data_IF_531032401858
#
_entry.id   IF_531032401858
#
_cell.length_a   1.000
_cell.length_b   1.000
_cell.length_c   1.000
_cell.angle_alpha   90.00
_cell.angle_beta   90.00
_cell.angle_gamma   90.00
#
_symmetry.space_group_name_H-M   'P 1'
#
loop_
_entity.id
_entity.type
_entity.pdbx_description
1 polymer ?
#
# COMPACT_ATOMS: atom_id res chain seq x y z
N UNK A 1 3.31 14.47 33.98
CA UNK A 1 3.11 14.35 32.66
C UNK A 1 2.38 15.91 32.29
N UNK A 2 3.27 16.17 30.98
CA UNK A 2 3.54 17.59 29.97
C UNK A 2 2.47 18.17 30.25
N UNK A 3 2.12 19.45 30.57
CA UNK A 3 1.28 20.76 30.57
C UNK A 3 0.39 20.26 28.73
N UNK A 4 1.26 20.41 27.93
CA UNK A 4 1.03 20.75 26.62
C UNK A 4 0.28 19.44 25.69
N UNK A 5 0.81 18.19 26.60
CA UNK A 5 0.10 17.25 25.80
C UNK A 5 -1.12 16.86 26.46
N UNK A 6 -1.02 17.01 27.83
CA UNK A 6 -2.55 16.96 28.25
C UNK A 6 -3.73 18.04 27.50
N UNK A 7 -2.91 19.25 27.57
CA UNK A 7 -4.27 20.69 26.98
C UNK A 7 -4.61 19.97 25.42
N UNK A 8 -3.19 19.45 24.74
CA UNK A 8 -3.63 19.03 23.43
C UNK A 8 -4.40 18.21 23.06
N UNK A 9 -4.39 16.96 23.71
CA UNK A 9 -5.28 16.05 23.70
C UNK A 9 -6.80 16.31 23.96
N UNK A 10 -6.95 17.43 24.70
CA UNK A 10 -8.36 18.22 25.50
C UNK A 10 -8.65 18.89 24.31
N UNK A 11 -8.16 19.88 23.54
CA UNK A 11 -8.36 20.67 22.42
C UNK A 11 -8.81 19.81 20.94
N UNK A 12 -8.27 18.61 21.06
CA UNK A 12 -8.33 17.54 19.68
C UNK A 12 -9.25 17.43 19.77
N UNK A 13 -9.52 16.38 21.45
CA UNK A 13 -10.75 15.91 21.43
C UNK A 13 -12.01 16.61 21.53
N UNK A 14 -12.41 17.90 21.99
CA UNK A 14 -13.58 18.69 22.22
C UNK A 14 -13.86 19.75 21.47
N UNK A 15 -12.83 19.70 20.26
CA UNK A 15 -12.99 20.62 19.16
C UNK A 15 -12.77 22.32 20.08
N UNK A 16 -11.58 22.41 20.35
CA UNK A 16 -11.59 24.00 21.22
C UNK A 16 -11.24 24.98 19.67
N UNK A 17 -11.63 26.18 20.11
CA UNK A 17 -12.62 26.59 21.11
C UNK A 17 -13.79 26.48 20.85
N UNK A 18 -14.88 25.87 21.65
CA UNK A 18 -16.37 25.23 21.76
C UNK A 18 -16.98 25.72 23.07
N UNK A 19 -18.54 25.82 22.95
CA UNK A 19 -19.12 25.78 24.15
C UNK A 19 -19.03 24.49 24.70
N UNK A 20 -18.73 23.40 24.49
CA UNK A 20 -18.43 22.17 25.05
C UNK A 20 -17.19 22.16 25.75
N UNK A 21 -16.53 22.29 24.90
CA UNK A 21 -14.60 22.30 25.72
C UNK A 21 -14.91 23.25 27.07
N UNK A 22 -15.69 24.06 27.15
CA UNK A 22 -15.61 25.50 27.93
C UNK A 22 -16.27 24.66 29.18
N UNK A 23 -17.36 24.22 28.62
CA UNK A 23 -18.58 23.03 29.80
C UNK A 23 -17.74 21.96 30.55
N UNK A 24 -16.94 21.68 29.90
CA UNK A 24 -16.11 20.30 30.58
C UNK A 24 -14.91 20.92 31.52
N UNK A 25 -14.53 21.61 30.75
CA UNK A 25 -13.39 22.57 31.86
C UNK A 25 -13.91 23.34 32.91
N UNK A 26 -15.62 23.43 33.05
CA UNK A 26 -15.99 24.11 34.20
C UNK A 26 -16.59 22.86 35.17
N UNK A 27 -16.35 21.43 34.67
CA UNK A 27 -17.07 20.64 35.64
C UNK A 27 -15.58 20.18 36.60
N UNK A 28 -14.49 20.74 35.36
CA UNK A 28 -13.27 19.57 36.41
C UNK A 28 -12.31 20.86 37.00
N UNK A 29 -13.22 21.57 38.03
CA UNK A 29 -12.88 22.62 38.84
C UNK A 29 -11.24 22.68 39.56
N UNK A 30 -10.51 21.56 39.54
CA UNK A 30 -9.65 21.54 40.63
C UNK A 30 -8.59 21.45 40.08
N UNK A 31 -8.15 21.18 38.79
CA UNK A 31 -6.88 21.46 38.24
C UNK A 31 -6.49 22.97 37.91
N UNK A 32 -4.97 23.04 38.18
CA UNK A 32 -4.95 24.57 37.63
C UNK A 32 -4.57 24.45 36.26
N UNK A 33 -4.79 23.18 34.99
CA UNK A 33 -4.83 22.92 33.87
C UNK A 33 -6.55 23.42 33.27
N UNK A 34 -7.21 23.53 34.07
CA UNK A 34 -8.50 23.35 33.42
C UNK A 34 -8.72 24.81 33.76
N UNK A 35 -8.12 25.60 34.73
CA UNK A 35 -8.31 27.06 35.03
C UNK A 35 -7.33 27.90 33.77
N UNK A 36 -6.03 27.36 33.59
CA UNK A 36 -5.60 28.18 32.08
C UNK A 36 -6.37 27.89 31.12
N UNK A 37 -6.81 26.54 30.64
CA UNK A 37 -7.89 26.62 29.11
C UNK A 37 -8.67 27.05 29.47
N UNK A 38 -9.68 27.14 30.45
CA UNK A 38 -10.87 28.05 30.66
C UNK A 38 -10.92 29.61 30.61
N UNK A 39 -9.55 29.88 30.72
CA UNK A 39 -9.39 31.53 30.54
C UNK A 39 -9.13 31.55 29.75
N UNK A 40 -8.26 30.22 28.75
CA UNK A 40 -8.04 30.82 27.37
C UNK A 40 -8.74 30.74 26.36
N UNK A 41 -9.82 29.53 26.66
CA UNK A 41 -11.06 29.38 26.17
C UNK A 41 -12.14 30.50 25.95
N UNK A 42 -12.33 31.27 26.88
CA UNK A 42 -13.24 32.08 26.95
C UNK A 42 -12.24 33.68 26.38
N UNK A 43 -11.50 33.73 26.23
CA UNK A 43 -10.07 34.64 25.57
C UNK A 43 -11.19 34.29 24.33
N UNK A 44 -11.09 33.44 23.99
CA UNK A 44 -11.36 33.04 21.73
C UNK A 44 -12.42 33.21 21.91
N UNK A 45 -13.63 32.89 22.53
CA UNK A 45 -15.00 33.05 23.52
C UNK A 45 -16.08 34.20 23.26
N UNK A 46 -14.83 35.19 23.38
CA UNK A 46 -15.06 37.02 24.06
C UNK A 46 -14.38 37.96 23.55
N UNK A 47 -13.27 37.69 22.99
CA UNK A 47 -11.90 38.57 22.72
C UNK A 47 -12.00 39.20 23.14
N UNK A 48 -11.85 38.78 24.70
CA UNK A 48 -10.94 39.77 25.74
C UNK A 48 -9.87 38.86 26.68
N UNK A 49 -8.66 40.05 26.31
CA UNK A 49 -7.17 39.96 26.95
C UNK A 49 -7.41 39.69 28.10
N UNK A 50 -8.13 40.42 29.63
CA UNK A 50 -7.97 39.92 30.46
C UNK A 50 -8.06 38.43 31.34
N UNK A 51 -8.66 37.51 30.22
CA UNK A 51 -8.08 36.13 30.46
C UNK A 51 -7.43 35.62 30.36
N UNK A 52 -6.34 35.87 29.41
CA UNK A 52 -4.68 35.89 29.21
C UNK A 52 -3.89 36.51 30.19
N UNK A 53 -4.03 37.96 30.50
CA UNK A 53 -3.81 38.15 32.11
C UNK A 53 -4.13 37.38 32.86
N UNK A 54 -5.21 36.82 33.39
CA UNK A 54 -5.16 35.90 34.73
C UNK A 54 -4.46 34.65 34.31
N UNK A 55 -4.38 33.75 33.26
CA UNK A 55 -3.10 32.98 32.90
C UNK A 55 -2.15 33.35 33.06
N UNK A 56 -1.23 34.30 32.89
CA UNK A 56 -0.14 35.00 33.47
C UNK A 56 0.04 35.26 34.98
N UNK A 57 -0.85 35.31 35.38
CA UNK A 57 -0.52 34.94 37.03
C UNK A 57 -0.83 33.45 37.79
N UNK A 58 -1.38 33.02 36.96
CA UNK A 58 -1.34 31.28 37.42
C UNK A 58 -0.66 30.82 37.33
N UNK A 59 0.09 30.61 35.72
CA UNK A 59 1.04 29.39 35.13
C UNK A 59 2.13 29.96 35.93
N UNK A 60 2.96 29.14 36.52
CA UNK A 60 4.33 28.94 36.48
C UNK A 60 5.51 28.74 35.89
N UNK A 61 4.87 27.89 34.66
CA UNK A 61 5.35 27.57 33.43
C UNK A 61 5.99 28.66 32.10
N UNK A 62 7.18 28.45 32.21
CA UNK A 62 7.78 29.73 31.50
C UNK A 62 7.42 29.60 29.98
N UNK A 63 7.06 28.26 29.06
CA UNK A 63 6.79 27.71 28.10
C UNK A 63 5.38 28.34 27.57
N UNK A 64 4.84 27.98 28.61
CA UNK A 64 2.93 28.68 28.83
C UNK A 64 2.92 29.43 29.17
N UNK A 65 3.73 30.58 29.66
CA UNK A 65 4.13 31.80 30.48
C UNK A 65 4.50 32.66 28.42
N UNK A 66 5.14 32.17 28.07
CA UNK A 66 5.77 32.78 26.60
C UNK A 66 4.68 32.35 25.39
N UNK A 67 3.94 31.36 25.34
CA UNK A 67 2.54 30.79 24.77
C UNK A 67 1.56 32.20 25.10
N UNK A 68 1.34 32.67 25.99
CA UNK A 68 -0.09 33.46 26.85
C UNK A 68 0.47 34.77 26.25
N UNK A 69 1.79 34.76 26.57
CA UNK A 69 2.44 36.55 26.30
C UNK A 69 1.91 36.59 24.61
N UNK A 70 2.77 35.75 23.97
CA UNK A 70 2.84 36.11 22.38
C UNK A 70 1.53 36.30 21.74
N UNK A 71 0.56 35.22 21.95
CA UNK A 71 -0.83 35.77 22.05
C UNK A 71 -1.50 37.00 22.07
N UNK A 72 -0.97 37.31 23.50
CA UNK A 72 -2.10 38.41 24.08
C UNK A 72 -1.27 40.10 23.07
N UNK A 73 0.31 39.65 23.01
CA UNK A 73 0.59 40.45 21.88
C UNK A 73 0.78 40.54 20.48
N UNK A 74 0.42 39.33 19.59
CA UNK A 74 0.29 38.70 18.49
C UNK A 74 0.94 39.35 17.38
N UNK A 75 2.37 39.35 17.71
CA UNK A 75 3.36 39.77 17.16
C UNK A 75 3.84 38.73 16.24
N UNK A 76 4.24 38.65 14.62
CA UNK A 76 4.51 37.80 13.74
C UNK A 76 5.79 36.99 14.44
N UNK A 77 7.07 38.06 14.19
CA UNK A 77 8.00 36.96 14.58
C UNK A 77 7.84 36.07 15.80
N UNK A 78 7.45 36.40 16.73
CA UNK A 78 7.00 35.90 18.24
C UNK A 78 6.15 34.65 18.19
N UNK A 79 5.53 34.65 17.09
CA UNK A 79 4.60 33.77 16.45
C UNK A 79 4.98 32.97 16.03
N UNK A 80 5.81 33.08 14.93
CA UNK A 80 6.69 32.14 13.74
C UNK A 80 7.80 31.05 14.91
N UNK A 81 8.71 31.91 16.23
CA UNK A 81 9.60 31.55 17.00
C UNK A 81 8.89 30.22 18.06
N UNK A 82 7.34 30.87 18.40
CA UNK A 82 6.59 30.13 19.37
C UNK A 82 6.10 28.75 18.53
N UNK A 83 5.72 28.87 17.25
CA UNK A 83 5.37 27.42 16.31
C UNK A 83 6.54 26.71 16.14
N UNK A 84 7.58 27.04 16.22
CA UNK A 84 8.58 26.48 15.92
C UNK A 84 9.31 25.28 17.66
N UNK A 85 8.54 26.21 18.56
CA UNK A 85 9.15 25.78 19.85
C UNK A 85 7.89 24.44 20.09
N UNK A 86 6.62 24.27 19.93
CA UNK A 86 5.45 23.99 19.69
C UNK A 86 4.94 23.02 18.71
N UNK A 87 6.08 22.64 18.04
CA UNK A 87 5.93 22.03 16.77
C UNK A 87 5.24 20.23 16.62
N UNK A 88 5.54 19.86 18.05
CA UNK A 88 4.87 18.81 19.02
C UNK A 88 3.35 18.62 18.76
N UNK A 89 2.99 19.70 19.18
CA UNK A 89 1.71 19.89 19.32
C UNK A 89 0.89 20.59 18.49
N UNK A 90 -0.16 19.55 17.86
CA UNK A 90 -0.56 20.17 16.60
C UNK A 90 -1.70 21.05 16.73
N UNK A 91 -3.03 21.01 18.39
CA UNK A 91 -3.93 22.10 18.05
C UNK A 91 -2.72 22.96 18.48
N UNK A 92 -1.95 23.33 19.06
CA UNK A 92 -1.26 24.81 18.87
C UNK A 92 -0.88 25.54 17.76
N UNK A 93 -0.12 24.30 17.52
CA UNK A 93 -0.06 24.70 15.64
C UNK A 93 -1.35 25.48 14.47
N UNK A 94 -2.19 24.54 14.88
CA UNK A 94 -3.30 25.08 14.32
C UNK A 94 -3.67 26.48 14.72
N UNK A 95 -3.84 26.73 16.13
CA UNK A 95 -4.08 27.94 16.50
C UNK A 95 -3.00 29.51 15.85
N UNK A 96 -1.78 28.67 15.99
CA UNK A 96 -1.09 29.69 15.73
C UNK A 96 -1.05 29.84 13.90
N UNK A 97 -1.36 29.32 13.27
CA UNK A 97 -1.23 28.87 11.87
C UNK A 97 -2.57 30.25 11.62
N UNK A 98 -3.89 30.07 12.55
CA UNK A 98 -4.57 30.97 12.18
C UNK A 98 -4.63 32.31 12.69
N UNK A 99 -3.58 32.58 13.60
CA UNK A 99 -3.40 33.61 14.39
C UNK A 99 -2.38 34.64 13.01
N UNK A 100 -1.37 33.92 12.23
CA UNK A 100 -0.87 34.35 11.56
C UNK A 100 -2.02 34.55 9.88
N UNK A 101 -2.45 33.71 9.97
CA UNK A 101 -3.59 33.85 9.07
C UNK A 101 -4.45 35.58 8.84
N UNK A 102 -4.57 35.53 10.56
CA UNK A 102 -5.40 36.83 10.84
C UNK A 102 -4.54 38.36 10.40
N UNK A 103 -3.52 37.95 10.10
CA UNK A 103 -2.43 39.01 10.40
C UNK A 103 -1.97 39.11 8.69
N UNK A 104 -2.60 38.64 7.82
CA UNK A 104 -2.48 38.33 6.20
C UNK A 104 -0.69 37.94 6.55
N UNK A 105 -0.39 36.76 6.73
CA UNK A 105 0.83 36.26 6.82
C UNK A 105 0.81 34.69 5.96
N UNK A 106 1.16 35.19 4.65
CA UNK A 106 1.07 33.62 3.93
C UNK A 106 1.92 32.34 4.74
N UNK A 107 1.01 31.52 5.18
CA UNK A 107 1.59 30.14 5.90
C UNK A 107 2.29 29.09 5.45
N UNK A 108 1.96 29.48 3.41
CA UNK A 108 2.67 28.13 2.80
C UNK A 108 4.21 28.92 2.51
N UNK A 109 4.68 29.95 3.21
CA UNK A 109 5.90 29.70 2.93
C UNK A 109 6.58 29.55 4.34
N UNK A 110 6.24 29.05 5.45
CA UNK A 110 6.22 28.02 6.77
C UNK A 110 5.83 26.60 6.61
N UNK A 111 5.72 26.03 5.48
CA UNK A 111 5.20 24.89 5.60
C UNK A 111 6.52 23.91 5.01
N UNK A 112 6.48 23.01 5.45
CA UNK A 112 7.68 21.83 4.71
C UNK A 112 7.29 21.52 3.40
N UNK A 113 7.93 21.24 2.95
CA UNK A 113 7.88 20.54 1.17
C UNK A 113 8.63 18.91 1.12
N UNK A 114 7.81 18.47 0.73
CA UNK A 114 9.14 16.89 0.76
C UNK A 114 8.28 16.34 -1.31
N UNK A 115 9.45 16.10 -1.77
CA UNK A 115 9.17 15.83 -3.11
C UNK A 115 9.20 14.59 -3.13
N UNK A 116 7.93 13.55 -3.78
CA UNK A 116 8.21 12.22 -3.89
C UNK A 116 8.38 12.20 -5.05
N UNK A 117 9.53 11.70 -5.93
CA UNK A 117 9.77 12.20 -7.42
C UNK A 117 9.34 13.46 -7.58
N UNK A 118 8.20 13.67 -8.84
CA UNK A 118 7.76 14.55 -9.03
C UNK A 118 6.73 15.24 -8.33
N UNK A 119 5.90 14.87 -7.66
CA UNK A 119 4.64 14.94 -6.44
C UNK A 119 5.49 15.72 -5.51
N UNK A 120 4.70 16.67 -5.28
CA UNK A 120 5.10 17.60 -4.05
C UNK A 120 4.21 17.60 -2.59
N UNK A 121 4.69 17.03 -1.76
CA UNK A 121 4.07 16.70 -0.35
C UNK A 121 4.54 18.13 0.61
N UNK A 122 3.47 18.61 0.95
CA UNK A 122 3.34 19.68 1.76
C UNK A 122 3.19 19.35 3.52
N UNK A 123 3.68 19.75 4.39
CA UNK A 123 3.62 19.20 6.06
C UNK A 123 3.58 20.64 6.93
N UNK A 124 2.54 20.61 7.72
CA UNK A 124 2.53 21.70 8.33
C UNK A 124 3.91 22.13 9.23
N UNK A 125 4.81 20.95 9.73
CA UNK A 125 5.71 21.57 10.45
C UNK A 125 6.94 20.37 9.80
N UNK A 126 8.12 20.98 10.35
CA UNK A 126 9.64 19.93 9.90
C UNK A 126 9.15 18.30 10.34
N UNK A 127 8.74 19.04 11.84
CA UNK A 127 8.90 17.55 12.56
C UNK A 127 7.96 16.32 11.64
N UNK A 128 7.19 16.99 11.18
CA UNK A 128 5.70 16.26 10.56
C UNK A 128 6.11 15.19 9.18
N UNK A 129 7.52 16.29 8.56
CA UNK A 129 7.56 15.82 7.27
C UNK A 129 8.98 14.48 8.05
N UNK A 130 9.73 14.91 8.93
CA UNK A 130 10.22 13.90 9.53
C UNK A 130 9.88 12.44 9.76
N UNK A 131 8.98 13.13 10.57
CA UNK A 131 8.49 11.64 10.98
C UNK A 131 7.53 11.06 9.62
N UNK A 132 7.07 11.70 8.11
CA UNK A 132 7.03 10.61 7.26
C UNK A 132 8.24 10.31 6.50
N UNK A 133 9.54 10.72 6.53
CA UNK A 133 10.72 10.28 5.99
C UNK A 133 11.18 8.83 6.73
N UNK A 134 10.71 8.85 8.40
CA UNK A 134 10.97 8.14 9.44
C UNK A 134 9.64 7.09 9.45
N UNK A 135 8.70 7.28 8.56
CA UNK A 135 7.69 5.77 8.47
C UNK A 135 7.17 5.73 9.60
N UNK A 136 6.96 7.17 10.77
CA UNK A 136 6.21 7.06 12.11
C UNK A 136 5.04 7.73 11.69
N UNK A 137 5.03 8.44 10.82
CA UNK A 137 3.51 10.19 10.50
C UNK A 137 2.35 9.05 10.24
N UNK A 138 1.55 9.34 11.35
CA UNK A 138 0.15 8.82 11.29
C UNK A 138 -1.02 9.87 10.42
N UNK A 139 -1.52 9.69 9.71
CA UNK A 139 -2.82 10.52 8.81
C UNK A 139 -3.41 10.49 9.55
N UNK A 140 -4.03 12.16 9.96
CA UNK A 140 -5.42 12.22 11.19
C UNK A 140 -6.18 12.21 10.58
N UNK A 141 -6.11 13.14 9.32
CA UNK A 141 -7.45 13.58 8.47
C UNK A 141 -7.14 13.14 6.90
N UNK A 142 -8.94 13.64 5.73
CA UNK A 142 -8.84 13.18 4.82
C UNK A 142 -8.64 14.48 3.80
N UNK A 143 -7.66 15.24 4.33
CA UNK A 143 -6.81 16.54 3.65
C UNK A 143 -6.01 15.95 2.40
N UNK A 144 -6.19 17.01 1.15
CA UNK A 144 -5.48 16.82 -0.24
C UNK A 144 -4.39 15.72 0.38
N UNK A 145 -2.97 17.05 1.15
CA UNK A 145 -1.96 16.55 1.42
C UNK A 145 -1.74 15.06 2.07
N UNK A 146 -2.68 14.84 3.16
CA UNK A 146 -3.05 13.37 3.64
C UNK A 146 -2.91 12.31 2.58
N UNK A 147 -4.02 12.34 1.83
CA UNK A 147 -4.83 11.82 0.83
C UNK A 147 -3.43 11.17 0.14
N UNK A 148 -2.62 12.24 -0.51
CA UNK A 148 -1.20 12.15 -0.93
C UNK A 148 -0.28 10.75 -0.26
N UNK A 149 0.00 11.10 0.50
CA UNK A 149 0.78 10.32 1.53
C UNK A 149 0.22 8.87 2.14
N UNK A 150 -1.27 8.91 2.14
CA UNK A 150 -1.85 7.52 1.70
C UNK A 150 -1.67 6.69 0.58
N UNK A 151 -1.99 7.28 -0.42
CA UNK A 151 -2.04 6.49 -2.31
C UNK A 151 -0.33 6.81 -1.94
N UNK A 152 0.65 7.12 -2.02
CA UNK A 152 1.97 6.74 -2.32
C UNK A 152 2.65 5.38 -1.23
N UNK A 153 2.31 6.10 0.68
CA UNK A 153 2.51 4.60 0.96
C UNK A 153 1.69 3.28 0.77
N UNK A 154 0.49 3.39 0.17
CA UNK A 154 -0.38 2.17 0.06
C UNK A 154 0.70 1.85 -1.69
N UNK A 155 1.21 2.77 -2.55
CA UNK A 155 1.56 1.93 -3.60
C UNK A 155 2.86 1.78 -3.54
N UNK A 156 3.91 1.88 -2.63
CA UNK A 156 4.91 1.78 -2.08
C UNK A 156 5.34 0.12 -1.18
N UNK A 157 4.26 0.23 -0.63
CA UNK A 157 3.94 -1.17 -0.13
C UNK A 157 3.44 -2.32 -1.11
N UNK A 158 2.79 -1.65 -2.19
CA UNK A 158 2.33 -2.95 -3.24
C UNK A 158 3.79 -3.41 -4.13
N UNK A 159 4.18 -2.41 -4.41
CA UNK A 159 5.43 -2.18 -5.23
C UNK A 159 6.71 -3.66 -4.21
N UNK A 160 6.89 -2.93 -3.46
CA UNK A 160 7.74 -4.07 -2.15
C UNK A 160 6.80 -5.49 -2.03
N UNK A 161 5.84 -5.62 -2.02
CA UNK A 161 5.21 -6.67 -1.61
C UNK A 161 5.88 -7.71 -3.36
N UNK A 162 5.50 -6.59 -3.98
CA UNK A 162 5.96 -7.62 -5.38
C UNK A 162 6.98 -7.81 -5.85
N UNK A 163 8.19 -7.09 -5.60
CA UNK A 163 9.85 -7.24 -5.60
C UNK A 163 9.85 -8.96 -4.81
N UNK A 164 9.35 -8.46 -3.64
CA UNK A 164 9.80 -9.44 -2.21
C UNK A 164 9.03 -10.91 -2.92
N UNK A 165 7.52 -10.71 -3.65
CA UNK A 165 7.35 -12.25 -4.03
C UNK A 165 8.16 -12.57 -5.59
N UNK A 166 8.83 -11.79 -6.18
CA UNK A 166 9.85 -12.23 -7.22
C UNK A 166 10.95 -12.57 -6.79
N UNK A 167 11.52 -12.41 -5.64
CA UNK A 167 12.62 -12.82 -5.23
C UNK A 167 12.84 -14.19 -4.03
N UNK A 168 11.35 -15.22 -4.70
CA UNK A 168 11.04 -16.00 -3.72
C UNK A 168 10.78 -16.97 -5.03
N UNK A 169 11.43 -18.01 -4.89
CA UNK A 169 11.97 -19.22 -6.11
C UNK A 169 10.43 -20.18 -5.72
N UNK A 170 9.75 -20.35 -5.15
CA UNK A 170 8.51 -21.09 -5.49
C UNK A 170 7.24 -20.22 -5.56
N UNK A 171 7.26 -18.80 -6.35
CA UNK A 171 6.21 -18.06 -6.34
C UNK A 171 4.98 -18.33 -7.61
N UNK A 172 4.08 -18.71 -7.41
CA UNK A 172 3.34 -19.15 -8.27
C UNK A 172 3.00 -18.26 -9.25
N UNK A 173 3.72 -17.69 -11.08
CA UNK A 173 3.30 -16.38 -12.12
C UNK A 173 1.83 -16.03 -11.86
N UNK A 174 0.75 -16.95 -11.45
CA UNK A 174 -0.48 -16.30 -11.42
C UNK A 174 -0.91 -15.49 -10.17
N UNK A 175 0.21 -15.45 -9.02
CA UNK A 175 -0.20 -14.96 -7.94
C UNK A 175 0.96 -13.35 -8.32
N UNK A 176 2.23 -13.54 -8.52
CA UNK A 176 2.66 -12.30 -9.34
C UNK A 176 1.62 -11.68 -10.06
N UNK A 177 1.60 -12.11 -11.19
CA UNK A 177 0.26 -11.50 -11.72
C UNK A 177 -0.71 -10.61 -11.39
N UNK A 178 -1.55 -11.23 -10.62
CA UNK A 178 -2.74 -10.55 -9.31
C UNK A 178 -2.19 -9.60 -8.54
N UNK A 179 -0.95 -9.65 -8.35
CA UNK A 179 0.10 -8.79 -7.56
C UNK A 179 0.27 -7.37 -8.06
N UNK A 180 1.01 -7.77 -9.60
CA UNK A 180 1.21 -6.67 -10.87
C UNK A 180 -0.32 -5.94 -11.15
N UNK A 181 -1.70 -6.47 -11.23
CA UNK A 181 -3.17 -5.85 -11.22
C UNK A 181 -3.07 -4.84 -9.99
N UNK A 182 -2.80 -5.58 -9.01
CA UNK A 182 -3.17 -4.80 -7.93
C UNK A 182 -2.33 -3.33 -7.89
N UNK A 183 -0.98 -3.34 -8.28
CA UNK A 183 -0.34 -2.16 -8.28
C UNK A 183 -0.68 -0.97 -9.60
N UNK A 184 -1.05 -1.82 -10.79
CA UNK A 184 -1.84 -1.04 -11.52
C UNK A 184 -2.82 -0.28 -11.24
N UNK A 185 -4.02 -0.73 -10.54
CA UNK A 185 -5.45 -0.46 -10.10
C UNK A 185 -5.04 0.40 -8.89
N UNK A 186 -3.74 -0.10 -7.96
CA UNK A 186 -3.70 1.72 -7.23
C UNK A 186 -2.86 2.81 -7.95
N UNK A 187 -1.90 2.39 -8.70
CA UNK A 187 -1.36 3.46 -9.64
C UNK A 187 -2.59 4.30 -10.20
N UNK A 188 -3.62 3.56 -10.74
CA UNK A 188 -4.96 4.68 -12.15
C UNK A 188 -5.83 4.90 -10.56
N UNK A 189 -5.98 4.23 -9.48
CA UNK A 189 -6.71 5.41 -8.65
C UNK A 189 -6.11 6.20 -8.44
N UNK A 190 -4.71 6.27 -7.91
CA UNK A 190 -3.98 7.66 -7.98
C UNK A 190 -3.26 8.83 -8.39
N UNK A 191 -3.36 8.12 -9.95
CA UNK A 191 -3.06 8.74 -11.18
C UNK A 191 -4.85 9.85 -11.34
N UNK A 192 -6.20 8.79 -10.92
CA UNK A 192 -7.20 9.48 -10.69
C UNK A 192 -7.21 11.42 -10.11
N UNK A 193 -7.12 10.77 -9.10
CA UNK A 193 -7.10 11.18 -8.00
C UNK A 193 -6.03 12.97 -8.28
N UNK A 194 -4.70 12.79 -8.17
CA UNK A 194 -3.48 13.63 -8.73
C UNK A 194 -4.88 14.56 -10.38
N UNK A 195 -5.07 14.10 -11.13
CA UNK A 195 -6.20 14.75 -12.10
C UNK A 195 -7.18 15.68 -11.92
N UNK A 196 -8.14 14.42 -10.86
CA UNK A 196 -9.26 15.73 -10.48
C UNK A 196 -8.69 16.71 -9.28
N UNK A 197 -7.36 16.83 -9.40
CA UNK A 197 -6.66 18.12 -8.57
C UNK A 197 -5.91 19.17 -9.72
N UNK A 198 -6.11 18.54 -11.09
CA UNK A 198 -5.03 19.49 -11.86
C UNK A 198 -3.68 18.82 -11.31
N UNK A 199 -3.32 18.08 -10.96
CA UNK A 199 -1.51 17.36 -11.07
C UNK A 199 -1.44 16.37 -11.81
N UNK A 200 -0.33 16.52 -12.25
CA UNK A 200 0.48 15.69 -13.39
C UNK A 200 1.25 14.56 -12.84
N UNK A 201 1.91 13.51 -13.26
CA UNK A 201 3.09 12.66 -12.89
C UNK A 201 3.40 12.19 -13.32
N UNK A 202 4.66 12.19 -13.88
CA UNK A 202 5.47 11.75 -15.25
C UNK A 202 5.85 9.88 -14.30
N UNK A 203 6.45 10.25 -13.19
CA UNK A 203 6.64 8.80 -12.97
C UNK A 203 5.26 7.81 -12.96
N UNK A 204 4.03 8.05 -12.19
CA UNK A 204 3.21 7.49 -12.32
C UNK A 204 2.70 6.82 -13.44
N UNK A 205 2.76 7.79 -14.12
CA UNK A 205 2.41 7.66 -15.94
C UNK A 205 3.06 6.23 -16.75
N UNK A 206 4.56 6.44 -16.31
CA UNK A 206 5.63 5.59 -16.61
C UNK A 206 5.69 4.12 -15.93
N UNK A 207 5.26 4.19 -14.16
CA UNK A 207 4.92 2.99 -13.99
C UNK A 207 3.52 2.14 -13.76
N UNK A 208 2.48 3.09 -14.91
CA UNK A 208 1.47 2.54 -15.07
C UNK A 208 2.05 1.44 -16.31
N UNK A 209 2.38 2.05 -17.55
CA UNK A 209 3.03 1.44 -18.37
C UNK A 209 3.87 0.96 -18.56
N UNK A 210 5.00 0.93 -17.39
CA UNK A 210 6.23 -0.29 -17.21
C UNK A 210 4.85 -1.17 -16.52
N UNK A 211 3.96 -1.50 -15.69
CA UNK A 211 3.61 -2.69 -15.13
C UNK A 211 2.18 -2.78 -16.33
N UNK A 212 1.64 -2.65 -17.26
CA UNK A 212 1.16 -2.57 -18.09
C UNK A 212 1.75 -3.92 -19.34
N UNK A 213 3.46 -3.46 -19.64
CA UNK A 213 3.75 -3.69 -20.29
C UNK A 213 4.65 -4.99 -19.61
N UNK A 214 4.31 -5.20 -18.47
CA UNK A 214 4.81 -6.47 -17.38
C UNK A 214 3.65 -7.39 -17.61
N UNK A 215 2.23 -7.04 -17.64
CA UNK A 215 1.20 -7.94 -17.41
C UNK A 215 0.86 -8.24 -18.67
N UNK A 216 1.06 -8.04 -20.45
CA UNK A 216 1.16 -8.45 -21.32
C UNK A 216 1.93 -9.74 -21.82
N UNK A 217 3.29 -9.89 -20.80
CA UNK A 217 4.21 -10.65 -21.15
C UNK A 217 3.54 -12.33 -21.59
N UNK A 218 3.26 -12.43 -22.77
CA UNK A 218 3.12 -13.84 -22.67
C UNK A 218 3.63 -14.59 -23.62
N UNK A 219 4.76 -14.17 -23.93
CA UNK A 219 6.06 -14.51 -25.02
C UNK A 219 7.44 -14.66 -24.20
N UNK A 220 8.54 -14.99 -24.17
CA UNK A 220 9.72 -14.31 -23.37
C UNK A 220 10.95 -13.84 -24.14
N UNK A 221 10.56 -14.37 -25.69
CA UNK A 221 11.89 -14.27 -26.58
C UNK A 221 11.84 -12.36 -26.98
N UNK A 222 10.89 -11.44 -26.53
CA UNK A 222 10.79 -10.29 -27.19
C UNK A 222 11.15 -9.09 -26.01
N UNK A 223 10.94 -9.36 -24.84
CA UNK A 223 11.59 -8.58 -23.69
C UNK A 223 12.56 -7.43 -23.62
N UNK A 224 12.05 -6.10 -24.12
CA UNK A 224 13.24 -5.36 -24.37
C UNK A 224 12.74 -4.00 -23.67
N UNK A 225 11.69 -4.21 -22.32
CA UNK A 225 11.24 -3.47 -21.62
C UNK A 225 12.43 -2.83 -20.62
N UNK A 226 12.53 -1.14 -20.90
CA UNK A 226 13.56 -0.53 -19.95
C UNK A 226 12.57 -0.80 -18.69
N UNK A 227 13.01 -1.54 -18.03
CA UNK A 227 12.29 -1.15 -16.29
C UNK A 227 13.35 -0.45 -15.42
N UNK A 228 12.25 0.44 -14.82
CA UNK A 228 12.80 1.86 -14.21
C UNK A 228 12.43 1.28 -12.38
N UNK A 229 10.99 1.14 -12.10
CA UNK A 229 10.77 0.91 -11.04
C UNK A 229 11.28 -0.38 -10.69
N UNK A 230 11.23 -1.03 -11.55
CA UNK A 230 11.45 -2.87 -11.53
C UNK A 230 12.75 -3.65 -12.17
N UNK A 231 13.66 -2.54 -11.74
CA UNK A 231 14.46 -2.94 -12.74
C UNK A 231 15.70 -4.22 -11.70
N UNK A 232 15.32 -3.47 -10.27
CA UNK A 232 16.08 -4.46 -9.76
C UNK A 232 16.02 -5.97 -9.49
N UNK A 233 14.65 -6.62 -10.08
CA UNK A 233 13.95 -7.61 -10.25
C UNK A 233 13.71 -8.05 -11.58
N UNK A 234 14.43 -7.13 -12.34
CA UNK A 234 14.80 -7.09 -14.05
C UNK A 234 14.70 -8.68 -14.90
N UNK A 235 15.63 -9.74 -13.90
CA UNK A 235 15.96 -11.25 -13.66
C UNK A 235 15.01 -12.13 -13.83
N UNK A 236 14.16 -11.97 -12.31
CA UNK A 236 13.33 -12.57 -12.49
C UNK A 236 11.78 -12.34 -13.12
N UNK A 237 11.25 -11.11 -13.22
CA UNK A 237 10.70 -10.57 -14.25
C UNK A 237 10.64 -11.61 -15.62
N UNK A 238 11.73 -11.96 -16.41
CA UNK A 238 12.12 -12.03 -17.68
C UNK A 238 11.80 -13.93 -17.32
N UNK A 239 12.23 -14.20 -16.49
CA UNK A 239 12.18 -15.75 -15.77
C UNK A 239 10.96 -16.23 -15.48
N UNK A 240 10.04 -15.53 -15.52
CA UNK A 240 8.63 -15.74 -14.75
C UNK A 240 7.73 -16.76 -15.70
N UNK A 241 8.04 -18.10 -15.89
CA UNK A 241 7.23 -19.09 -16.58
C UNK A 241 5.77 -19.16 -15.97
N UNK A 242 4.88 -19.85 -16.49
CA UNK A 242 3.47 -19.68 -16.19
C UNK A 242 3.73 -21.04 -15.84
N UNK A 243 3.42 -21.66 -14.74
CA UNK A 243 3.40 -22.76 -14.56
C UNK A 243 2.76 -23.51 -15.18
N UNK A 244 2.77 -24.37 -15.96
CA UNK A 244 1.31 -25.49 -16.83
C UNK A 244 0.53 -25.78 -16.28
N UNK A 245 -0.86 -25.48 -16.75
CA UNK A 245 -1.66 -25.99 -15.81
C UNK A 245 -1.92 -27.48 -15.80
N UNK A 246 -2.20 -28.30 -15.00
CA UNK A 246 -2.70 -29.89 -14.80
C UNK A 246 -2.79 -30.45 -16.53
N UNK A 247 -4.02 -29.08 -17.52
CA UNK A 247 -4.28 -29.39 -18.57
C UNK A 247 -3.15 -29.73 -19.70
N UNK A 248 -2.56 -28.79 -19.49
CA UNK A 248 -1.08 -28.55 -20.13
C UNK A 248 -0.13 -29.61 -20.05
N UNK A 249 0.21 -29.28 -18.70
CA UNK A 249 1.31 -30.74 -18.72
C UNK A 249 0.81 -32.24 -19.23
N UNK A 250 -1.01 -32.44 -18.60
CA UNK A 250 -1.65 -33.62 -19.25
C UNK A 250 -0.97 -33.77 -20.86
N UNK A 251 -1.60 -32.84 -21.57
CA UNK A 251 -1.48 -32.63 -22.91
C UNK A 251 0.20 -33.02 -23.32
N UNK A 252 1.24 -31.91 -22.46
CA UNK A 252 2.34 -32.39 -23.13
C UNK A 252 2.81 -33.79 -22.73
N UNK A 253 2.46 -34.57 -21.60
CA UNK A 253 2.57 -35.67 -21.40
C UNK A 253 1.94 -36.43 -22.33
N UNK A 254 0.39 -35.79 -22.90
CA UNK A 254 0.13 -37.35 -23.98
C UNK A 254 0.89 -36.99 -25.51
N UNK A 255 1.37 -35.61 -25.62
CA UNK A 255 1.83 -35.47 -26.37
C UNK A 255 3.24 -36.34 -27.23
N UNK A 256 4.23 -36.25 -25.81
CA UNK A 256 5.48 -36.47 -25.47
C UNK A 256 5.37 -38.06 -25.67
N UNK A 257 4.26 -38.86 -25.21
CA UNK A 257 3.71 -40.20 -24.91
C UNK A 257 3.57 -40.62 -26.48
N UNK A 258 2.76 -40.02 -27.18
CA UNK A 258 2.85 -40.26 -28.46
C UNK A 258 3.33 -40.21 -29.34
N UNK A 259 4.46 -39.13 -29.63
CA UNK A 259 5.96 -39.08 -29.66
C UNK A 259 6.63 -40.64 -29.96
N UNK A 260 6.66 -41.30 -28.57
CA UNK A 260 7.07 -42.51 -28.20
C UNK A 260 6.86 -43.67 -28.76
N UNK A 261 5.17 -43.48 -28.91
CA UNK A 261 4.67 -44.67 -29.60
C UNK A 261 4.12 -44.31 -31.36
N UNK A 262 5.04 -43.11 -31.80
CA UNK A 262 4.89 -43.04 -33.39
C UNK A 262 5.47 -43.46 -33.84
N UNK A 263 5.03 -44.96 -34.25
CA UNK A 263 6.06 -45.53 -35.53
C UNK A 263 6.59 -44.68 -36.01
N UNK A 264 7.82 -44.44 -36.49
CA UNK A 264 8.37 -44.28 -37.59
C UNK A 264 8.06 -44.87 -38.69
N UNK A 265 7.68 -44.69 -39.44
CA UNK A 265 7.45 -45.37 -40.82
C UNK A 265 8.61 -45.94 -41.20
N UNK A 266 9.95 -45.76 -41.13
CA UNK A 266 10.87 -45.94 -41.68
C UNK A 266 11.17 -47.18 -40.77
N UNK A 267 10.62 -47.76 -39.84
CA UNK A 267 11.03 -48.76 -38.82
C UNK A 267 10.26 -49.65 -38.61
N UNK A 268 9.28 -49.76 -40.07
CA UNK A 268 8.28 -50.99 -40.67
C UNK A 268 9.75 -51.99 -40.83
N UNK A 269 10.68 -52.64 -39.77
CA UNK A 269 10.89 -53.92 -39.99
C UNK A 269 9.99 -54.91 -40.63
N UNK A 270 10.32 -55.57 -41.23
CA UNK A 270 9.70 -56.28 -42.22
C UNK A 270 10.42 -57.33 -41.29
N UNK A 271 9.23 -57.93 -40.24
CA UNK A 271 9.61 -58.76 -39.35
C UNK A 271 9.20 -59.99 -40.19
N UNK A 272 9.85 -60.97 -40.83
CA UNK A 272 9.47 -62.14 -41.51
C UNK A 272 8.51 -62.87 -40.85
N UNK A 273 7.28 -63.04 -40.86
CA UNK A 273 6.28 -64.05 -40.35
C UNK A 273 6.90 -65.43 -40.50
N UNK A 274 7.53 -65.39 -39.82
CA UNK A 274 8.16 -67.29 -39.60
C UNK A 274 7.04 -67.98 -39.10
N UNK A 275 6.42 -68.98 -40.32
CA UNK A 275 5.63 -69.56 -39.81
C UNK A 275 5.75 -70.78 -38.86
N UNK A 276 7.03 -71.74 -38.45
CA UNK A 276 8.06 -71.94 -37.56
C UNK A 276 7.45 -72.54 -36.16
N UNK A 277 7.34 -70.96 -35.98
CA UNK A 277 7.22 -70.72 -34.12
C UNK A 277 6.27 -71.05 -33.77
N UNK A 278 4.99 -70.66 -34.43
CA UNK A 278 3.20 -71.80 -34.08
C UNK A 278 3.52 -73.21 -33.62
N UNK A 279 3.90 -73.73 -34.41
CA UNK A 279 3.54 -75.01 -34.67
C UNK A 279 4.62 -75.96 -33.78
N UNK A 280 5.72 -75.26 -33.08
CA UNK A 280 6.24 -75.72 -31.77
C UNK A 280 5.09 -75.91 -30.74
N UNK A 281 5.11 -74.45 -30.45
CA UNK A 281 4.33 -73.56 -29.49
C UNK A 281 3.25 -74.58 -28.78
N UNK A 282 2.29 -74.78 -30.26
CA UNK A 282 0.51 -75.41 -30.50
C UNK A 282 0.69 -77.01 -29.40
N UNK A 283 1.44 -77.80 -30.14
CA UNK A 283 1.83 -78.77 -29.64
C UNK A 283 1.81 -79.48 -28.05
N UNK A 284 2.52 -78.12 -27.29
CA UNK A 284 2.12 -77.94 -25.96
C UNK A 284 1.12 -77.17 -25.09
N UNK A 285 0.67 -76.83 -26.10
CA UNK A 285 -0.69 -76.21 -25.47
C UNK A 285 -2.12 -77.64 -25.20
N UNK A 286 -2.25 -77.50 -23.94
CA UNK A 286 -2.96 -78.62 -23.42
C UNK A 286 -4.62 -78.05 -23.01
N UNK A 287 -5.51 -77.47 -24.19
CA UNK A 287 -6.87 -77.22 -23.98
C UNK A 287 -7.04 -77.98 -22.97
N UNK A 288 -8.12 -77.41 -21.81
CA UNK A 288 -9.02 -78.26 -20.90
C UNK A 288 -10.20 -79.00 -21.93
N UNK A 289 -10.44 -80.48 -21.44
CA UNK A 289 -11.31 -81.15 -22.10
C UNK A 289 -12.67 -80.44 -21.63
N UNK A 290 -13.13 -79.56 -22.48
CA UNK A 290 -14.48 -78.65 -22.32
C UNK A 290 -15.49 -79.01 -23.27
N UNK A 291 -16.39 -79.91 -23.02
CA UNK A 291 -17.98 -79.90 -24.30
C UNK A 291 -17.64 -78.59 -24.63
N UNK A 292 -17.12 -78.62 -26.31
CA UNK A 292 -17.74 -77.13 -26.75
C UNK A 292 -19.17 -76.72 -26.58
N UNK A 293 -19.68 -77.90 -26.55
CA UNK A 293 -20.97 -77.37 -26.78
C UNK A 293 -22.19 -76.98 -25.18
N UNK A 294 -21.14 -76.93 -24.42
CA UNK A 294 -21.77 -76.45 -22.90
C UNK A 294 -21.24 -74.90 -22.67
N UNK A 295 -20.17 -74.80 -23.72
CA UNK A 295 -19.53 -72.87 -23.63
C UNK A 295 -20.36 -72.11 -24.50
N UNK A 296 -21.05 -73.09 -25.61
CA UNK A 296 -21.56 -72.19 -26.46
C UNK A 296 -23.49 -71.70 -26.21
N UNK A 297 -23.88 -72.83 -25.21
CA UNK A 297 -25.13 -72.75 -23.98
C UNK A 297 -24.60 -71.41 -23.52
N UNK A 298 -24.05 -71.54 -22.65
CA UNK A 298 -23.81 -70.19 -21.88
C UNK A 298 -23.48 -68.70 -22.34
N UNK A 299 -23.23 -68.99 -23.92
CA UNK A 299 -22.58 -67.83 -24.53
C UNK A 299 -24.24 -67.32 -25.74
N UNK A 300 -25.45 -68.06 -25.29
CA UNK A 300 -26.43 -67.26 -25.85
C UNK A 300 -27.76 -67.47 -24.58
N UNK A 301 -27.15 -65.93 -23.89
CA UNK A 301 -28.00 -65.17 -22.97
C UNK A 301 -28.74 -64.33 -23.09
N UNK A 302 -29.83 -64.07 -23.56
CA UNK A 302 -31.38 -63.13 -23.97
C UNK A 302 -30.69 -62.17 -23.69
#
# INVERSE_FOLDING_TARGET
>A
MDLFDEINKNRLRYNFPSKEYKSIMLKNKSSLLYHLELNTCKFYLLNSKKYLKKNLKLSTDSLYSEYIHTISCCDINKLLILRSKLEHYDSFIKEIDNLLTNQNFDINKIKSIYKWNDIEITFSTKKKQADYINKCYKVEDKKYNNQIVMFITKLENKIRSVKKLLKKDNSRVKCIRKKFENVKKVTEMFLNFLNENYVESEYLNNLRNEVENILKIDDVSSFSVNLFVFDDVSSEIVSMRDIKSKKEVKEDLILYLKGLFEINNDQLENVPFIPDFYDIAYDYIKYPETNINELLKNITIN
#
